data_IF_829309173978
#
_entry.id   IF_829309173978
#
_cell.length_a   1.000
_cell.length_b   1.000
_cell.length_c   1.000
_cell.angle_alpha   90.00
_cell.angle_beta   90.00
_cell.angle_gamma   90.00
#
_symmetry.space_group_name_H-M   'P 1'
#
loop_
_entity.id
_entity.type
_entity.pdbx_description
1 polymer ?
#
# COMPACT_ATOMS: atom_id res chain seq x y z
N UNK A 1 -8.23 17.83 -11.25
CA UNK A 1 -8.03 16.05 -11.18
C UNK A 1 -8.85 16.23 -12.82
N UNK A 2 -8.51 16.59 -13.85
CA UNK A 2 -8.83 15.92 -14.67
C UNK A 2 -9.30 14.50 -15.52
N UNK A 3 -10.66 14.23 -15.33
CA UNK A 3 -11.07 13.53 -15.44
C UNK A 3 -11.73 13.05 -16.59
N UNK A 4 -10.22 12.97 -17.98
CA UNK A 4 -10.85 12.82 -19.09
C UNK A 4 -11.59 11.50 -19.20
N UNK A 5 -12.92 11.47 -19.73
CA UNK A 5 -14.07 10.57 -19.70
C UNK A 5 -13.37 8.99 -20.26
N UNK A 6 -13.71 8.06 -19.06
CA UNK A 6 -13.57 6.97 -18.83
C UNK A 6 -11.72 6.23 -18.92
N UNK A 7 -11.04 7.14 -18.66
CA UNK A 7 -9.82 6.58 -18.30
C UNK A 7 -9.02 7.09 -16.80
N UNK A 8 -8.43 7.01 -15.80
CA UNK A 8 -8.01 6.76 -15.11
C UNK A 8 -6.38 6.16 -14.47
N UNK A 9 -5.70 6.87 -14.19
CA UNK A 9 -4.03 6.51 -13.89
C UNK A 9 -4.51 7.02 -11.97
N UNK A 10 -3.62 5.27 -11.69
CA UNK A 10 -3.72 5.49 -10.01
C UNK A 10 -2.15 5.38 -9.65
N UNK A 11 -1.82 6.39 -9.03
CA UNK A 11 -0.34 6.46 -8.34
C UNK A 11 -0.49 5.69 -6.40
N UNK A 12 0.18 4.82 -5.86
CA UNK A 12 0.25 4.63 -4.93
C UNK A 12 1.38 4.54 -4.60
N UNK A 13 1.53 4.89 -3.10
CA UNK A 13 2.55 5.07 -2.18
C UNK A 13 2.64 3.77 -0.86
N UNK A 14 3.39 3.03 -1.33
CA UNK A 14 3.56 1.77 -0.50
C UNK A 14 4.81 1.77 0.72
N UNK A 15 4.71 0.92 1.71
CA UNK A 15 5.97 0.69 2.61
C UNK A 15 5.23 -0.61 2.79
N UNK A 16 6.59 -1.52 2.56
CA UNK A 16 6.62 -2.86 2.40
C UNK A 16 6.78 -3.91 3.91
N UNK A 17 6.46 -4.22 4.24
CA UNK A 17 6.94 -5.30 5.40
C UNK A 17 8.48 -5.93 4.97
N UNK A 18 9.92 -5.97 6.20
CA UNK A 18 10.69 -6.90 5.95
C UNK A 18 10.38 -8.51 5.86
N UNK A 19 10.80 -9.23 4.66
CA UNK A 19 10.50 -10.68 4.65
C UNK A 19 9.40 -10.70 3.46
N UNK A 20 9.09 -9.88 3.07
CA UNK A 20 7.82 -10.25 1.49
C UNK A 20 8.74 -9.87 0.45
N UNK A 21 7.69 -10.44 -0.56
CA UNK A 21 8.28 -10.01 -2.00
C UNK A 21 7.52 -8.97 -2.61
N UNK A 22 8.41 -8.30 -3.03
CA UNK A 22 7.62 -6.83 -2.85
C UNK A 22 6.87 -6.92 -4.41
N UNK A 23 7.50 -7.99 -5.60
CA UNK A 23 7.08 -8.05 -6.80
C UNK A 23 4.88 -8.73 -6.81
N UNK A 24 4.82 -9.54 -5.65
CA UNK A 24 4.43 -10.56 -5.43
C UNK A 24 2.80 -9.31 -4.71
N UNK A 25 3.14 -8.49 -3.62
CA UNK A 25 2.61 -7.68 -3.22
C UNK A 25 2.32 -6.34 -3.82
N UNK A 26 3.30 -5.90 -4.68
CA UNK A 26 2.75 -5.28 -5.69
C UNK A 26 2.12 -5.54 -6.71
N UNK A 27 1.96 -6.47 -7.27
CA UNK A 27 1.06 -7.35 -8.15
C UNK A 27 -0.64 -7.21 -7.56
N UNK A 28 -0.52 -7.64 -6.42
CA UNK A 28 -1.79 -8.15 -5.46
C UNK A 28 -2.29 -6.68 -5.75
N UNK A 29 -1.62 -5.76 -5.57
CA UNK A 29 -1.78 -4.27 -4.93
C UNK A 29 -2.62 -3.75 -6.17
N UNK A 30 -1.81 -4.06 -7.44
CA UNK A 30 -2.46 -3.31 -8.89
C UNK A 30 -3.54 -3.92 -9.38
N UNK A 31 -3.40 -5.40 -9.09
CA UNK A 31 -5.09 -6.39 -9.99
C UNK A 31 -6.51 -5.78 -8.61
N UNK A 32 -6.00 -5.78 -7.31
CA UNK A 32 -7.02 -5.23 -6.46
C UNK A 32 -7.38 -3.62 -6.28
N UNK A 33 -6.49 -2.92 -6.64
CA UNK A 33 -7.04 -1.69 -6.72
C UNK A 33 -7.62 -1.78 -8.13
N UNK A 34 -6.94 -1.75 -9.46
CA UNK A 34 -8.34 -1.80 -10.49
C UNK A 34 -8.64 -2.41 -10.50
N UNK A 35 -9.48 -3.80 -9.85
CA UNK A 35 -10.98 -4.13 -9.88
C UNK A 35 -11.74 -3.47 -8.77
N UNK A 36 -11.15 -2.86 -8.03
CA UNK A 36 -12.05 -1.94 -6.71
C UNK A 36 -12.55 -0.93 -7.75
N UNK A 37 -11.33 -0.29 -8.46
CA UNK A 37 -12.09 1.09 -8.99
C UNK A 37 -12.66 1.15 -10.11
N UNK A 38 -12.65 -0.07 -11.22
CA UNK A 38 -13.40 -0.68 -12.34
C UNK A 38 -14.75 -0.74 -11.56
N UNK A 39 -15.09 -1.77 -10.81
CA UNK A 39 -16.42 -2.39 -10.08
C UNK A 39 -16.98 -1.02 -9.38
N UNK A 40 -16.46 -0.35 -8.75
CA UNK A 40 -17.20 0.99 -7.59
C UNK A 40 -17.70 2.10 -8.59
N UNK A 41 -16.61 2.42 -9.59
CA UNK A 41 -16.88 3.71 -10.39
C UNK A 41 -17.38 3.54 -11.90
N UNK A 42 -16.64 2.11 -12.36
CA UNK A 42 -17.53 1.68 -13.81
C UNK A 42 -16.15 2.46 -14.70
N UNK A 43 -15.29 2.98 -14.35
CA UNK A 43 -14.04 3.89 -14.95
C UNK A 43 -13.24 2.73 -15.37
N UNK A 44 -12.58 2.41 -16.39
CA UNK A 44 -11.71 1.91 -16.59
C UNK A 44 -10.38 2.67 -16.58
N UNK A 45 -9.05 1.74 -15.69
CA UNK A 45 -8.29 1.91 -15.39
C UNK A 45 -7.22 1.48 -16.17
N UNK A 46 -6.56 2.92 -16.49
CA UNK A 46 -5.69 2.34 -17.65
C UNK A 46 -3.67 2.05 -17.56
N UNK A 47 -3.80 2.48 -15.77
CA UNK A 47 -2.53 2.43 -15.13
C UNK A 47 -2.64 1.91 -13.41
N UNK A 48 -1.58 1.51 -13.10
CA UNK A 48 -1.42 1.23 -11.38
C UNK A 48 0.43 1.61 -11.30
N UNK A 49 0.36 2.80 -10.79
CA UNK A 49 2.11 2.75 -10.91
C UNK A 49 1.78 2.74 -8.99
N UNK A 50 2.81 1.47 -8.49
CA UNK A 50 2.92 1.43 -7.26
C UNK A 50 4.26 1.90 -6.80
N UNK A 51 4.78 2.61 -5.92
CA UNK A 51 6.21 3.43 -5.20
C UNK A 51 6.15 2.70 -4.04
N UNK A 52 7.30 2.11 -3.91
CA UNK A 52 7.79 1.59 -2.79
C UNK A 52 8.72 2.36 -1.69
N UNK A 53 8.12 3.23 -1.15
CA UNK A 53 9.18 4.59 -0.49
C UNK A 53 10.10 3.59 0.68
N UNK A 54 9.71 2.62 0.85
CA UNK A 54 10.23 1.80 2.16
C UNK A 54 10.22 0.35 2.79
N UNK A 55 11.19 -0.08 3.65
CA UNK A 55 10.57 -1.19 4.14
C UNK A 55 10.31 -1.02 5.20
N UNK A 56 9.00 -1.38 6.22
CA UNK A 56 8.94 -1.66 7.43
C UNK A 56 9.81 -3.05 8.10
N UNK A 57 10.32 -2.54 9.12
CA UNK A 57 11.32 -4.05 9.87
C UNK A 57 9.91 -4.06 10.85
N UNK A 58 9.65 -5.07 10.80
CA UNK A 58 8.21 -4.79 12.52
C UNK A 58 9.50 -4.93 13.13
N UNK A 59 9.65 -4.17 14.14
CA UNK A 59 10.07 -4.16 15.79
C UNK A 59 9.59 -5.45 16.20
N UNK A 60 10.70 -5.78 16.76
CA UNK A 60 10.38 -6.46 18.36
C UNK A 60 9.67 -5.56 18.99
N UNK A 61 8.10 -5.89 19.08
CA UNK A 61 7.97 -4.83 20.15
C UNK A 61 8.83 -5.77 21.18
N UNK A 62 9.86 -4.43 21.93
CA UNK A 62 10.49 -4.85 23.01
C UNK A 62 8.73 -4.26 23.68
N UNK A 63 8.20 -5.12 24.53
CA UNK A 63 7.54 -4.18 25.64
C UNK A 63 8.56 -4.14 27.25
N UNK A 64 8.70 -2.60 26.54
CA UNK A 64 8.82 -2.00 27.93
C UNK A 64 8.27 -1.67 29.21
N UNK A 65 7.60 -2.93 29.46
CA UNK A 65 6.95 -3.13 30.80
C UNK A 65 7.65 -2.51 31.74
N UNK A 66 6.98 -1.35 31.75
CA UNK A 66 6.97 -0.93 33.59
C UNK A 66 7.93 -1.21 34.99
N UNK A 67 9.38 -0.03 34.88
CA UNK A 67 9.68 0.36 36.34
C UNK A 67 8.97 1.36 36.62
N UNK A 68 7.81 1.07 37.29
CA UNK A 68 7.35 2.09 38.21
C UNK A 68 7.93 1.43 39.78
N UNK A 69 9.37 2.69 40.26
CA UNK A 69 9.66 2.31 41.50
C UNK A 69 9.80 3.74 42.17
N UNK A 70 8.76 4.10 42.87
CA UNK A 70 8.80 5.41 43.64
C UNK A 70 10.36 6.02 44.26
N UNK A 71 10.89 7.02 44.48
CA UNK A 71 11.39 7.65 45.32
C UNK A 71 11.64 9.42 45.36
#
# INVERSE_FOLDING_TARGET
VEVGEKETAVDIHIIVEFGVRIPDVALNIQQNVKQAIENMTGLKVVETNVHVQGVSFPQMDHPEEEQQRVK
#
